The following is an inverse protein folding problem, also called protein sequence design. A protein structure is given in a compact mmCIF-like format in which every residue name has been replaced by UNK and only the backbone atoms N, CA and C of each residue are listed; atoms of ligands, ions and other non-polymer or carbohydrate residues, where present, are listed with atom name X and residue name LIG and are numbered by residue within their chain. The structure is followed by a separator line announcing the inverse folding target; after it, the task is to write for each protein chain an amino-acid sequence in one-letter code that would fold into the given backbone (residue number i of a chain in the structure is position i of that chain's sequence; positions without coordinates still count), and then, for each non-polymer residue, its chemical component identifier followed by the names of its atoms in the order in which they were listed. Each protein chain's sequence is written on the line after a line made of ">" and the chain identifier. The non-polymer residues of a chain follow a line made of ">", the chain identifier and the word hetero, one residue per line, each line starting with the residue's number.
data_IF_182214499215
#
_entry.id   IF_182214499215
#
_cell.length_a   1.000
_cell.length_b   1.000
_cell.length_c   1.000
_cell.angle_alpha   90.00
_cell.angle_beta   90.00
_cell.angle_gamma   90.00
#
_symmetry.space_group_name_H-M   'P 1'
#
loop_
_entity.id
_entity.type
_entity.pdbx_description
1 polymer ?
#
# COMPACT_ATOMS: atom_id res chain seq x y z
N UNK A 1 9.60 8.08 17.54
CA UNK A 1 10.69 7.89 16.40
C UNK A 1 10.05 9.34 15.13
N UNK A 2 9.25 9.36 14.81
CA UNK A 2 8.39 10.29 13.81
C UNK A 2 8.38 11.52 14.67
N UNK A 3 7.56 11.83 15.32
CA UNK A 3 7.28 12.84 16.06
C UNK A 3 8.35 13.89 16.49
N UNK A 4 9.32 13.15 17.11
CA UNK A 4 10.32 13.98 17.57
C UNK A 4 11.67 14.33 16.57
N UNK A 5 11.90 13.35 15.36
CA UNK A 5 12.85 13.82 14.59
C UNK A 5 12.46 14.29 13.05
N UNK A 6 11.23 14.31 13.21
CA UNK A 6 11.19 14.64 11.83
C UNK A 6 10.82 16.22 11.33
N UNK A 7 10.58 16.92 12.65
CA UNK A 7 10.94 18.27 12.78
C UNK A 7 12.02 18.92 12.36
N UNK A 8 13.14 18.26 13.19
CA UNK A 8 14.40 18.34 13.24
C UNK A 8 15.36 18.04 11.85
N UNK A 9 14.48 17.58 10.66
CA UNK A 9 14.90 17.28 9.58
C UNK A 9 14.40 18.14 8.39
N UNK A 10 14.01 19.25 9.11
CA UNK A 10 13.38 20.09 8.15
C UNK A 10 14.51 20.77 7.10
N UNK A 11 14.73 21.19 6.30
CA UNK A 11 15.68 22.32 5.29
C UNK A 11 15.53 23.72 6.12
N UNK A 12 16.20 23.96 6.20
CA UNK A 12 16.00 25.43 6.80
C UNK A 12 15.93 26.49 5.44
N UNK A 13 16.76 25.92 3.99
CA UNK A 13 16.26 26.75 3.15
C UNK A 13 14.50 27.06 2.32
N UNK A 14 14.33 25.21 2.52
CA UNK A 14 13.04 25.00 1.69
C UNK A 14 11.71 24.91 2.48
N UNK A 15 12.01 25.02 4.07
CA UNK A 15 11.39 24.63 4.96
C UNK A 15 10.16 23.37 5.21
N UNK A 16 10.93 22.66 4.41
CA UNK A 16 10.33 20.76 3.77
C UNK A 16 11.52 20.16 4.17
N UNK A 17 10.74 18.71 4.63
CA UNK A 17 11.47 17.61 4.75
C UNK A 17 11.70 16.63 3.29
N UNK A 18 13.03 16.05 3.21
CA UNK A 18 13.49 16.09 2.15
C UNK A 18 14.17 14.58 2.43
N UNK A 19 13.76 13.26 1.25
CA UNK A 19 13.86 11.84 1.80
C UNK A 19 14.74 12.21 0.26
N UNK A 20 15.66 10.77 0.65
CA UNK A 20 16.48 9.66 -0.70
C UNK A 20 15.54 8.60 -1.06
N UNK A 21 15.09 8.55 -2.17
CA UNK A 21 14.83 7.28 -3.05
C UNK A 21 16.32 6.42 -4.10
N UNK A 22 16.38 5.51 -2.95
CA UNK A 22 17.22 4.78 -3.51
C UNK A 22 17.02 3.35 -4.89
N UNK A 23 17.96 3.83 -5.96
CA UNK A 23 16.81 2.89 -7.16
C UNK A 23 17.20 1.63 -6.90
N UNK A 24 18.69 1.18 -6.44
CA UNK A 24 19.27 0.01 -6.57
C UNK A 24 19.65 -0.85 -5.39
N UNK A 25 18.54 -0.55 -4.63
CA UNK A 25 19.10 -1.39 -3.39
C UNK A 25 18.13 -2.46 -3.15
N UNK A 26 17.16 -2.76 -3.47
CA UNK A 26 15.90 -3.55 -3.07
C UNK A 26 16.20 -4.77 -4.33
N UNK A 27 16.54 -6.16 -4.06
CA UNK A 27 16.34 -7.27 -4.78
C UNK A 27 15.52 -7.70 -5.47
N UNK A 28 13.68 -7.14 -4.95
CA UNK A 28 12.53 -7.37 -6.41
C UNK A 28 12.88 -6.07 -7.23
N UNK A 29 13.33 -4.82 -7.60
CA UNK A 29 13.59 -3.65 -7.98
C UNK A 29 12.85 -2.59 -7.69
N UNK A 30 12.17 -2.73 -6.40
CA UNK A 30 11.52 -1.55 -5.61
C UNK A 30 12.32 -0.17 -5.21
N UNK A 31 11.66 0.82 -5.30
CA UNK A 31 12.62 1.76 -4.64
C UNK A 31 12.72 1.79 -2.78
N UNK A 32 13.68 1.72 -2.70
CA UNK A 32 13.88 2.43 -0.87
C UNK A 32 14.12 4.06 -0.38
N UNK A 33 13.43 3.88 0.57
CA UNK A 33 13.49 5.32 1.17
C UNK A 33 14.18 5.41 2.66
N UNK A 34 15.40 6.61 2.51
CA UNK A 34 15.91 6.57 3.76
C UNK A 34 15.94 8.02 3.85
N UNK A 35 16.77 8.69 4.97
CA UNK A 35 17.11 9.99 5.69
C UNK A 35 15.95 11.44 5.15
N UNK A 36 14.65 10.77 5.91
CA UNK A 36 14.13 9.97 6.24
C UNK A 36 13.14 8.97 5.76
N UNK A 37 12.80 7.80 5.90
CA UNK A 37 11.97 6.67 5.57
C UNK A 37 10.59 7.07 5.27
N UNK A 38 10.18 7.82 4.40
CA UNK A 38 8.74 8.11 4.02
C UNK A 38 7.72 7.14 3.28
N UNK A 39 8.40 5.88 3.17
CA UNK A 39 7.49 5.04 2.66
C UNK A 39 7.07 4.22 4.06
N UNK A 40 7.46 4.03 5.03
CA UNK A 40 7.01 3.45 6.35
C UNK A 40 6.17 4.61 7.26
N UNK A 41 6.01 5.78 6.89
CA UNK A 41 4.96 6.35 8.02
C UNK A 41 3.61 5.28 8.50
N UNK A 42 3.27 5.38 9.56
CA UNK A 42 2.25 4.67 10.18
C UNK A 42 1.33 4.79 9.47
N UNK A 43 0.14 4.24 9.31
CA UNK A 43 -1.05 4.62 8.65
C UNK A 43 -2.44 3.70 9.27
N UNK A 44 -2.36 2.48 10.30
CA UNK A 44 -2.87 1.59 10.88
C UNK A 44 -3.79 1.91 12.04
N UNK A 45 -2.96 2.53 13.16
CA UNK A 45 -3.49 2.79 14.34
C UNK A 45 -3.74 4.49 14.41
N UNK A 46 -4.53 5.38 15.62
CA UNK A 46 -5.02 5.93 15.45
C UNK A 46 -3.64 7.17 15.29
N UNK A 47 -3.09 7.05 16.06
CA UNK A 47 -1.35 7.57 16.22
C UNK A 47 -0.82 7.86 15.27
N UNK A 48 -0.97 7.00 14.57
CA UNK A 48 -0.10 6.95 13.13
C UNK A 48 -0.46 7.63 12.24
N UNK A 49 -2.37 7.42 12.40
CA UNK A 49 -2.63 8.39 11.13
C UNK A 49 -2.75 10.14 11.74
N UNK A 50 -2.80 10.13 13.03
CA UNK A 50 -2.35 11.75 13.24
C UNK A 50 -0.71 11.95 12.78
N UNK A 51 0.10 11.28 12.73
CA UNK A 51 1.32 11.55 12.07
C UNK A 51 1.19 11.88 10.69
N UNK A 52 0.50 10.86 10.15
CA UNK A 52 0.15 11.48 8.56
C UNK A 52 -0.53 12.70 8.18
N UNK A 53 -1.01 13.03 8.93
CA UNK A 53 -1.92 14.31 8.73
C UNK A 53 -0.48 15.43 8.52
N UNK A 54 0.38 15.46 9.26
CA UNK A 54 1.20 16.23 9.55
C UNK A 54 2.05 16.51 8.03
N UNK A 55 2.04 15.42 7.39
CA UNK A 55 2.21 15.77 6.02
C UNK A 55 1.06 16.73 4.59
N UNK A 56 1.47 17.99 4.80
CA UNK A 56 0.22 19.01 4.31
C UNK A 56 1.08 19.46 2.90
N UNK A 57 -0.27 19.44 1.95
CA UNK A 57 -0.30 20.65 1.04
C UNK A 57 0.26 21.99 1.31
N UNK A 58 1.24 23.15 0.54
CA UNK A 58 1.63 24.62 0.74
C UNK A 58 0.36 25.22 0.22
N UNK A 59 0.17 26.11 0.73
CA UNK A 59 -0.90 27.18 0.52
C UNK A 59 -1.59 27.14 -1.52
N UNK A 60 -2.65 27.39 -1.89
CA UNK A 60 -3.04 27.19 -2.74
C UNK A 60 -3.28 26.08 -3.72
N UNK A 61 -2.35 24.61 -2.79
CA UNK A 61 -2.35 23.22 -3.71
C UNK A 61 -2.62 22.09 -2.74
N UNK A 62 -2.96 20.84 -3.21
CA UNK A 62 -4.03 19.41 -2.53
C UNK A 62 -2.40 18.71 -2.84
N UNK A 63 -3.07 17.74 -1.99
CA UNK A 63 -2.03 16.55 -2.24
C UNK A 63 -3.33 15.51 -2.89
N UNK A 64 -2.70 14.94 -4.16
CA UNK A 64 -3.25 13.96 -4.59
C UNK A 64 -2.39 12.58 -4.29
N UNK A 65 -3.30 11.32 -3.42
CA UNK A 65 -2.66 10.26 -3.39
C UNK A 65 -3.77 9.04 -4.22
N UNK A 66 -2.59 8.51 -5.01
CA UNK A 66 -2.91 7.27 -5.73
C UNK A 66 -2.26 5.94 -5.13
N UNK A 67 -3.06 4.94 -5.18
CA UNK A 67 -2.91 3.49 -4.62
C UNK A 67 -3.47 2.56 -5.62
N UNK A 68 -2.46 1.21 -6.76
CA UNK A 68 -2.87 0.53 -7.09
C UNK A 68 -3.79 -0.71 -6.60
N UNK A 69 -5.17 -0.56 -6.86
CA UNK A 69 -6.05 -1.52 -5.78
C UNK A 69 -5.49 -2.99 -6.56
N UNK A 70 -5.22 -3.87 -5.23
CA UNK A 70 -4.82 -5.23 -5.31
C UNK A 70 -3.56 -5.53 -6.43
N UNK A 71 -2.75 -4.99 -6.42
CA UNK A 71 -1.92 -4.85 -7.29
C UNK A 71 -1.38 -5.79 -7.63
N UNK A 72 -0.80 -6.70 -6.78
CA UNK A 72 0.07 -8.04 -6.64
C UNK A 72 -0.47 -8.88 -7.42
N UNK A 73 -1.69 -8.65 -6.63
CA UNK A 73 -2.92 -10.05 -7.28
C UNK A 73 -3.35 -9.82 -8.57
N UNK A 74 -3.30 -8.60 -9.28
CA UNK A 74 -3.39 -7.94 -10.79
C UNK A 74 -2.12 -8.58 -11.69
N UNK A 75 -1.14 -8.65 -11.36
CA UNK A 75 -0.14 -9.13 -11.77
C UNK A 75 -0.05 -10.55 -11.64
N UNK A 76 -0.34 -11.28 -10.24
CA UNK A 76 -0.37 -12.77 -10.32
C UNK A 76 -1.63 -12.89 -11.59
N UNK A 77 -2.53 -12.65 -11.70
CA UNK A 77 -3.74 -13.16 -12.77
C UNK A 77 -2.93 -12.92 -14.18
N UNK A 78 -2.36 -11.74 -14.43
CA UNK A 78 -1.85 -11.30 -15.75
C UNK A 78 -0.68 -12.64 -15.58
N UNK A 79 0.32 -13.31 -15.13
CA UNK A 79 1.94 -13.99 -15.25
C UNK A 79 0.98 -15.00 -15.29
N UNK A 80 0.04 -15.83 -14.63
CA UNK A 80 -0.48 -16.99 -14.01
C UNK A 80 -1.51 -17.21 -15.18
N UNK A 81 -1.96 -16.53 -15.84
CA UNK A 81 -3.11 -16.50 -16.47
C UNK A 81 -4.11 -17.24 -16.24
N UNK A 82 -4.80 -17.63 -14.57
CA UNK A 82 -5.78 -17.83 -14.42
C UNK A 82 -6.90 -17.48 -14.56
N UNK A 83 -7.97 -18.24 -15.54
CA UNK A 83 -9.41 -17.73 -15.88
C UNK A 83 -10.01 -17.45 -14.74
N UNK A 84 -9.97 -17.98 -13.51
CA UNK A 84 -10.51 -17.59 -12.23
C UNK A 84 -10.18 -16.51 -11.63
N UNK A 85 -9.07 -16.19 -11.82
CA UNK A 85 -8.38 -14.43 -10.97
C UNK A 85 -9.16 -13.22 -12.07
N UNK A 86 -8.26 -13.77 -13.71
CA UNK A 86 -8.71 -12.72 -14.58
C UNK A 86 -10.10 -12.71 -14.63
N UNK A 87 -11.46 -13.82 -14.86
CA UNK A 87 -12.95 -12.99 -14.50
C UNK A 87 -12.82 -12.37 -13.55
N UNK A 88 -12.41 -12.55 -12.21
CA UNK A 88 -12.87 -12.38 -11.16
C UNK A 88 -12.64 -10.64 -11.00
N UNK A 89 -11.59 -10.37 -11.60
CA UNK A 89 -10.90 -8.96 -11.61
C UNK A 89 -11.26 -8.00 -13.05
N UNK A 90 -11.85 -9.36 -14.14
CA UNK A 90 -12.74 -8.16 -15.41
C UNK A 90 -14.24 -8.11 -15.11
N UNK A 91 -15.07 -8.92 -13.80
CA UNK A 91 -16.18 -8.41 -13.05
C UNK A 91 -16.15 -7.94 -11.67
N UNK A 92 -15.17 -7.60 -11.32
CA UNK A 92 -14.66 -6.80 -10.45
C UNK A 92 -15.65 -7.29 -9.42
N UNK A 93 -14.88 -8.74 -8.80
CA UNK A 93 -15.62 -9.76 -7.78
C UNK A 93 -14.90 -9.51 -6.94
N UNK A 94 -14.76 -9.61 -5.51
CA UNK A 94 -13.97 -9.89 -4.16
C UNK A 94 -13.30 -10.96 -4.45
N UNK A 95 -11.91 -10.77 -4.89
CA UNK A 95 -10.97 -11.51 -5.45
C UNK A 95 -10.62 -12.01 -4.28
N UNK A 96 -10.71 -11.47 -2.70
CA UNK A 96 -9.66 -12.27 -1.47
C UNK A 96 -10.73 -13.68 -1.15
N UNK A 97 -12.05 -13.02 -1.56
CA UNK A 97 -13.24 -14.49 -1.59
C UNK A 97 -12.82 -15.24 -2.42
N UNK A 98 -13.09 -14.66 -3.64
CA UNK A 98 -12.37 -16.14 -4.74
C UNK A 98 -11.28 -16.59 -4.31
N UNK A 99 -10.24 -16.51 -3.92
CA UNK A 99 -8.91 -17.01 -3.74
C UNK A 99 -8.98 -17.56 -2.43
N UNK A 100 -10.25 -17.62 -1.48
CA UNK A 100 -10.08 -17.91 -0.42
C UNK A 100 -11.36 -19.39 -0.90
N UNK A 101 -12.20 -19.00 -1.57
CA UNK A 101 -13.38 -20.33 -2.34
C UNK A 101 -12.48 -21.12 -2.95
N UNK A 102 -11.14 -20.75 -3.91
CA UNK A 102 -10.92 -21.77 -4.35
C UNK A 102 -10.06 -22.72 -3.47
N UNK A 103 -8.78 -21.94 -2.65
CA UNK A 103 -8.07 -22.59 -1.82
C UNK A 103 -8.63 -23.60 -0.91
N UNK A 104 -9.98 -23.34 0.02
CA UNK A 104 -11.00 -24.03 1.26
C UNK A 104 -11.84 -24.93 0.08
N UNK A 105 -11.85 -24.63 -1.35
CA UNK A 105 -13.02 -25.83 -1.72
C UNK A 105 -14.31 -25.26 -1.27
N UNK A 106 -14.95 -23.44 -1.13
CA UNK A 106 -15.93 -23.57 -0.95
C UNK A 106 -16.67 -22.56 -2.00
N UNK A 107 -18.08 -23.27 -1.97
CA UNK A 107 -18.62 -21.89 -2.70
C UNK A 107 -18.10 -20.35 -2.11
N UNK A 108 -18.70 -19.27 -3.13
CA UNK A 108 -17.97 -17.80 -2.68
C UNK A 108 -18.89 -17.54 -1.67
N UNK A 109 -20.07 -17.67 -1.28
CA UNK A 109 -20.97 -17.44 -0.74
C UNK A 109 -21.03 -17.65 0.53
N UNK A 110 -20.13 -18.73 0.95
CA UNK A 110 -19.74 -19.56 1.95
C UNK A 110 -18.74 -19.18 2.38
N UNK A 111 -17.27 -18.62 2.20
CA UNK A 111 -16.28 -17.48 2.33
C UNK A 111 -16.51 -16.98 3.81
N UNK A 112 -15.62 -17.42 4.81
CA UNK A 112 -16.05 -16.74 5.87
C UNK A 112 -14.96 -15.19 5.91
N UNK A 113 -15.30 -14.48 7.09
CA UNK A 113 -14.18 -13.35 7.11
C UNK A 113 -13.03 -13.83 7.27
N UNK A 114 -12.94 -14.67 8.44
CA UNK A 114 -11.46 -15.16 8.78
C UNK A 114 -10.95 -15.87 7.26
N UNK A 115 -11.72 -16.59 6.75
CA UNK A 115 -11.03 -17.36 5.62
C UNK A 115 -10.78 -16.07 4.61
N UNK A 116 -11.28 -15.23 3.87
CA UNK A 116 -10.77 -14.20 3.01
C UNK A 116 -9.71 -13.42 3.60
N UNK A 117 -9.51 -13.10 4.89
CA UNK A 117 -8.50 -12.39 5.26
C UNK A 117 -7.24 -13.06 5.55
N UNK A 118 -7.48 -14.49 5.26
CA UNK A 118 -6.18 -15.35 4.95
C UNK A 118 -5.55 -15.78 3.95
N UNK A 119 -6.41 -15.08 3.41
CA UNK A 119 -6.25 -14.92 1.48
C UNK A 119 -6.02 -13.62 0.83
N UNK A 120 -5.51 -13.06 1.66
CA UNK A 120 -5.00 -11.01 1.63
C UNK A 120 -3.41 -11.36 2.05
#
# INVERSE_FOLDING_TARGET
>A
TYTDKLPLMINPKTGRVHTSYHQAVTATGRLSSTDPNLQNIPVRNEEGRRIRQAFIAPEDYVIVSADYSQIELRIMAHLSRDKGLLTAFAEGKDIHRATAAEVFGLPLETVTSEQRRSAK
#
